data_IF_545270511611
#
_entry.id   IF_545270511611
#
_cell.length_a   1.000
_cell.length_b   1.000
_cell.length_c   1.000
_cell.angle_alpha   90.00
_cell.angle_beta   90.00
_cell.angle_gamma   90.00
#
_symmetry.space_group_name_H-M   'P 1'
#
loop_
_entity.id
_entity.type
_entity.pdbx_description
1 polymer ?
#
# COMPACT_ATOMS: atom_id res chain seq x y z
N UNK A 1 54.45 -50.99 8.97
CA UNK A 1 53.48 -50.31 9.55
C UNK A 1 52.83 -49.38 9.36
N UNK A 2 51.23 -49.59 8.95
CA UNK A 2 50.45 -48.72 8.50
C UNK A 2 49.13 -47.97 9.35
N UNK A 3 49.59 -46.66 9.17
CA UNK A 3 48.15 -45.82 9.71
C UNK A 3 48.80 -44.48 9.72
N UNK A 4 47.92 -43.39 9.51
CA UNK A 4 46.47 -42.88 9.75
C UNK A 4 45.78 -42.38 9.13
N UNK A 5 44.33 -42.45 9.19
CA UNK A 5 43.62 -42.08 8.18
C UNK A 5 43.39 -40.90 8.15
N UNK A 6 42.99 -40.04 7.13
CA UNK A 6 42.09 -38.70 7.38
C UNK A 6 41.46 -38.37 5.81
N UNK A 7 39.95 -38.91 6.34
CA UNK A 7 38.87 -37.54 6.72
C UNK A 7 38.65 -36.74 5.63
N UNK A 8 38.16 -36.97 4.83
CA UNK A 8 37.26 -36.11 3.39
C UNK A 8 35.50 -36.80 3.97
N UNK A 9 35.89 -35.21 4.77
CA UNK A 9 34.47 -34.62 4.87
C UNK A 9 34.26 -34.21 3.44
N UNK A 10 33.28 -34.48 2.89
CA UNK A 10 32.44 -33.77 1.82
C UNK A 10 30.71 -34.16 1.25
N UNK A 11 30.53 -32.79 2.12
CA UNK A 11 29.22 -31.86 2.12
C UNK A 11 27.79 -32.46 1.21
N UNK A 12 27.02 -32.88 2.50
CA UNK A 12 25.74 -32.92 2.36
C UNK A 12 24.75 -31.66 1.37
N UNK A 13 24.74 -31.67 0.52
CA UNK A 13 24.23 -30.49 -0.38
C UNK A 13 22.53 -30.41 0.14
N UNK A 14 22.25 -29.90 1.13
CA UNK A 14 20.62 -29.61 1.43
C UNK A 14 20.40 -28.88 0.44
N UNK A 15 19.51 -29.30 -0.58
CA UNK A 15 18.41 -28.49 -1.54
C UNK A 15 17.30 -27.78 -0.80
N UNK A 16 17.69 -26.31 -0.75
CA UNK A 16 17.12 -25.70 -0.57
C UNK A 16 16.01 -25.52 -1.06
N UNK A 17 14.92 -26.29 -1.34
CA UNK A 17 13.53 -25.98 -1.76
C UNK A 17 12.92 -24.18 -1.68
N UNK A 18 12.48 -23.75 -2.93
CA UNK A 18 12.15 -22.33 -2.37
C UNK A 18 10.76 -22.74 -2.35
N UNK A 19 10.12 -22.74 -0.87
CA UNK A 19 8.57 -22.41 -0.85
C UNK A 19 8.28 -21.36 -1.62
N UNK A 20 7.82 -21.06 -2.76
CA UNK A 20 7.02 -20.15 -3.48
C UNK A 20 5.54 -20.17 -2.96
N UNK A 21 5.74 -19.30 -1.60
CA UNK A 21 4.05 -18.79 -0.72
C UNK A 21 3.47 -18.15 -2.66
N UNK A 22 2.41 -18.86 -3.42
CA UNK A 22 1.19 -18.24 -4.36
C UNK A 22 0.71 -17.91 -3.58
N UNK A 23 0.84 -16.38 -3.32
CA UNK A 23 0.30 -15.26 -2.79
C UNK A 23 -0.98 -15.58 -3.62
N UNK A 24 -2.50 -15.80 -3.06
CA UNK A 24 -3.31 -15.95 -4.19
C UNK A 24 -3.73 -14.97 -4.41
N UNK A 25 -4.07 -14.83 -5.71
CA UNK A 25 -4.33 -13.20 -6.26
C UNK A 25 -5.60 -13.19 -6.32
N UNK A 26 -6.33 -12.74 -4.93
CA UNK A 26 -7.78 -12.53 -4.45
C UNK A 26 -7.25 -10.96 -5.54
N UNK A 27 -8.75 -11.13 -6.92
CA UNK A 27 -8.64 -9.91 -7.63
C UNK A 27 -9.68 -8.84 -6.70
N UNK A 28 -8.73 -8.36 -6.28
CA UNK A 28 -9.27 -6.87 -5.48
C UNK A 28 -9.56 -6.65 -7.08
N UNK A 29 -11.11 -6.67 -7.24
CA UNK A 29 -11.87 -5.91 -8.49
C UNK A 29 -12.14 -4.63 -7.52
N UNK A 30 -11.24 -3.92 -8.02
CA UNK A 30 -11.21 -2.24 -8.08
C UNK A 30 -12.08 -1.72 -9.03
N UNK A 31 -13.14 -1.92 -8.40
CA UNK A 31 -14.83 -0.99 -9.35
C UNK A 31 -14.02 0.28 -8.88
N UNK A 32 -13.96 0.44 -10.70
CA UNK A 32 -13.39 2.61 -10.80
C UNK A 32 -14.46 2.60 -9.96
N UNK A 33 -14.49 2.99 -8.51
CA UNK A 33 -15.87 4.00 -7.95
C UNK A 33 -15.56 5.27 -8.39
N UNK A 34 -16.67 5.81 -9.28
CA UNK A 34 -16.55 6.66 -9.47
C UNK A 34 -16.37 8.27 -9.15
N UNK A 35 -14.97 8.87 -9.63
CA UNK A 35 -14.18 9.97 -8.74
C UNK A 35 -15.38 11.07 -8.55
N UNK A 36 -15.78 10.39 -7.48
CA UNK A 36 -16.69 11.99 -6.45
C UNK A 36 -16.08 12.67 -5.83
N UNK A 37 -15.57 14.26 -6.24
CA UNK A 37 -15.19 15.42 -6.45
C UNK A 37 -15.88 16.10 -4.81
N UNK A 38 -15.30 15.20 -3.90
CA UNK A 38 -15.47 15.62 -2.55
C UNK A 38 -15.87 17.24 -1.98
N UNK A 39 -16.62 17.53 -1.19
CA UNK A 39 -16.70 19.06 -0.66
C UNK A 39 -15.47 19.52 -0.32
N UNK A 40 -15.74 21.08 -1.30
CA UNK A 40 -13.77 21.29 -0.73
C UNK A 40 -13.56 21.65 0.82
N UNK A 41 -14.47 21.52 1.57
CA UNK A 41 -14.26 21.61 3.00
C UNK A 41 -13.60 20.64 3.89
N UNK A 42 -13.62 19.30 3.17
CA UNK A 42 -12.91 17.62 3.13
C UNK A 42 -11.67 18.04 2.32
N UNK A 43 -10.91 18.91 1.96
CA UNK A 43 -9.80 18.59 1.21
C UNK A 43 -9.12 19.59 2.33
N UNK A 44 -7.49 19.14 1.96
CA UNK A 44 -6.57 20.25 3.10
C UNK A 44 -6.40 21.50 2.70
N UNK A 45 -6.26 22.12 3.60
CA UNK A 45 -5.90 23.53 3.39
C UNK A 45 -4.88 23.99 1.74
N UNK A 46 -5.13 24.90 1.01
CA UNK A 46 -4.31 25.67 -0.11
C UNK A 46 -2.70 25.52 0.43
N UNK A 47 -1.57 24.71 -0.62
CA UNK A 47 -0.37 24.41 -0.19
C UNK A 47 -0.26 23.66 1.14
N UNK A 48 -0.51 22.70 1.57
CA UNK A 48 -0.55 21.64 2.31
C UNK A 48 0.29 20.68 1.43
N UNK A 49 1.35 20.31 2.01
CA UNK A 49 2.64 19.75 1.53
C UNK A 49 2.22 18.06 2.09
N UNK A 50 1.61 17.95 2.88
CA UNK A 50 1.81 16.47 3.96
C UNK A 50 1.27 15.47 2.96
N UNK A 51 2.24 13.91 2.94
CA UNK A 51 1.39 12.67 2.61
C UNK A 51 0.53 12.45 3.33
N UNK A 52 -0.16 12.64 4.13
CA UNK A 52 -1.46 12.12 4.98
C UNK A 52 -2.31 13.29 5.23
N UNK A 53 -3.37 13.27 5.18
CA UNK A 53 -4.51 14.85 5.71
C UNK A 53 -5.38 14.08 7.03
N UNK A 54 -5.72 14.50 7.50
CA UNK A 54 -7.47 14.64 8.55
C UNK A 54 -8.24 15.07 8.25
N UNK A 55 -9.67 14.60 7.61
CA UNK A 55 -10.59 15.29 7.08
C UNK A 55 -11.43 16.13 8.60
N UNK A 56 -12.39 17.22 8.28
CA UNK A 56 -13.20 17.27 9.48
C UNK A 56 -14.30 16.15 10.19
N UNK A 57 -14.18 15.07 9.11
CA UNK A 57 -15.21 14.19 9.39
C UNK A 57 -14.28 12.75 10.38
N UNK A 58 -13.27 12.88 10.87
CA UNK A 58 -12.37 12.35 11.21
C UNK A 58 -11.55 10.91 10.75
N UNK A 59 -11.70 11.28 9.28
CA UNK A 59 -11.45 10.22 8.59
C UNK A 59 -9.61 10.60 7.92
N UNK A 60 -9.14 9.83 7.60
CA UNK A 60 -7.63 10.29 7.37
C UNK A 60 -7.64 9.34 5.93
N UNK A 61 -6.64 10.22 4.97
CA UNK A 61 -6.91 10.52 3.96
C UNK A 61 -5.14 10.33 3.72
N UNK A 62 -4.76 9.32 2.49
CA UNK A 62 -3.35 9.71 1.60
C UNK A 62 -3.02 10.09 0.22
N UNK A 63 -2.30 10.98 0.51
CA UNK A 63 -2.19 11.70 -1.11
C UNK A 63 -1.27 11.37 -2.10
N UNK A 64 -2.15 11.30 -3.56
CA UNK A 64 -1.68 10.52 -5.04
C UNK A 64 -1.36 11.66 -5.46
N UNK A 65 -0.18 12.24 -6.21
CA UNK A 65 -0.22 12.55 -7.15
C UNK A 65 -1.20 12.22 -8.39
N UNK A 66 -1.64 12.95 -9.37
CA UNK A 66 -2.16 12.17 -11.01
C UNK A 66 -2.22 13.66 -11.92
N UNK A 67 -2.12 13.41 -12.81
CA UNK A 67 -2.12 15.01 -14.10
C UNK A 67 -2.83 15.49 -13.77
N UNK A 68 -2.46 16.75 -13.45
CA UNK A 68 -3.12 17.87 -13.21
C UNK A 68 -4.48 17.78 -12.22
N UNK A 69 -4.34 16.38 -10.97
CA UNK A 69 -4.88 16.58 -9.96
C UNK A 69 -4.13 15.90 -8.66
N UNK A 70 -4.60 16.54 -7.67
CA UNK A 70 -4.04 15.57 -6.19
C UNK A 70 -5.62 15.05 -5.78
N UNK A 71 -5.61 13.42 -5.76
CA UNK A 71 -6.12 12.60 -5.30
C UNK A 71 -5.71 11.92 -3.85
N UNK A 72 -6.70 12.20 -3.08
CA UNK A 72 -6.72 11.66 -1.47
C UNK A 72 -7.42 10.52 -1.49
N UNK A 73 -6.46 9.35 -1.24
CA UNK A 73 -7.29 7.73 -0.75
C UNK A 73 -7.62 7.22 0.55
N UNK A 74 -8.79 7.02 1.06
CA UNK A 74 -9.05 6.62 2.51
C UNK A 74 -8.00 5.88 3.01
N UNK A 75 -7.27 5.86 3.73
CA UNK A 75 -6.62 4.87 5.18
C UNK A 75 -7.99 3.99 5.49
N UNK A 76 -7.86 2.87 5.12
CA UNK A 76 -8.98 2.05 5.46
C UNK A 76 -9.02 1.86 6.91
N UNK A 77 -8.42 1.60 7.51
CA UNK A 77 -8.09 1.64 9.28
C UNK A 77 -8.89 2.71 9.70
N UNK A 78 -9.26 3.57 9.46
CA UNK A 78 -10.06 4.96 10.13
C UNK A 78 -11.15 4.81 9.37
N UNK A 79 -11.87 4.11 8.44
CA UNK A 79 -12.93 3.85 7.48
C UNK A 79 -14.66 3.66 8.30
N UNK A 80 -15.54 4.69 8.29
CA UNK A 80 -16.92 4.14 8.91
C UNK A 80 -17.72 4.83 7.57
N UNK A 81 -19.13 4.85 8.15
CA UNK A 81 -19.75 5.02 7.12
C UNK A 81 -20.80 6.93 6.73
N UNK A 82 -19.26 7.47 7.04
CA UNK A 82 -19.10 8.64 6.70
C UNK A 82 -17.88 8.71 5.80
N UNK A 83 -17.04 8.39 5.51
CA UNK A 83 -15.86 8.31 5.10
C UNK A 83 -16.31 8.23 3.34
N UNK A 84 -15.75 9.41 2.61
CA UNK A 84 -15.81 9.38 1.31
C UNK A 84 -14.54 8.59 0.55
N UNK A 85 -14.70 7.16 -0.12
CA UNK A 85 -13.06 6.44 -0.49
C UNK A 85 -12.19 7.47 -1.10
N UNK A 86 -12.58 8.79 -1.43
CA UNK A 86 -11.19 9.28 -1.85
C UNK A 86 -11.75 10.97 -2.35
N UNK A 87 -11.11 11.75 -1.79
CA UNK A 87 -11.60 13.23 -2.10
C UNK A 87 -10.62 13.72 -3.34
N UNK A 88 -11.39 14.60 -4.57
CA UNK A 88 -10.26 15.09 -5.40
C UNK A 88 -9.68 16.54 -5.30
N UNK A 89 -8.62 16.76 -5.04
CA UNK A 89 -7.92 18.43 -5.66
C UNK A 89 -7.77 18.82 -6.83
N UNK A 90 -8.85 19.73 -7.28
CA UNK A 90 -8.07 20.16 -8.70
C UNK A 90 -7.08 20.89 -8.62
N UNK A 91 -6.05 20.54 -9.41
CA UNK A 91 -4.49 21.55 -9.75
C UNK A 91 -4.91 22.70 -10.38
N UNK A 92 -5.04 24.12 -10.10
CA UNK A 92 -4.98 25.14 -10.78
C UNK A 92 -3.95 25.40 -11.77
#
# INVERSE_FOLDING_TARGET
>A
MIRPILAALALTALAAVPARADLAESPTRTAALPVASGPAAMLPPPGYKGQWWTAPNRCEYSRTGEEGATVWYLIISTAHSRCDAYLVEKGA
#
